data_IF_843846676674
#
_entry.id   IF_843846676674
#
_cell.length_a   1.000
_cell.length_b   1.000
_cell.length_c   1.000
_cell.angle_alpha   90.00
_cell.angle_beta   90.00
_cell.angle_gamma   90.00
#
_symmetry.space_group_name_H-M   'P 1'
#
loop_
_entity.id
_entity.type
_entity.pdbx_description
1 polymer ?
#
# COMPACT_ATOMS: atom_id res chain seq x y z
N UNK A 1 -15.46 -0.24 -16.86
CA UNK A 1 -14.91 1.14 -16.81
C UNK A 1 -15.60 1.43 -14.99
N UNK A 2 -14.40 1.58 -14.44
CA UNK A 2 -14.54 1.91 -12.88
C UNK A 2 -15.05 3.42 -12.98
N UNK A 3 -16.34 3.90 -12.21
CA UNK A 3 -16.96 5.18 -12.46
C UNK A 3 -16.28 5.96 -11.06
N UNK A 4 -16.22 7.55 -11.74
CA UNK A 4 -15.51 8.58 -10.38
C UNK A 4 -14.92 7.91 -10.46
N UNK A 5 -13.39 7.97 -11.17
CA UNK A 5 -11.97 8.16 -11.38
C UNK A 5 -11.92 10.06 -11.82
N UNK A 6 -11.44 10.61 -11.22
CA UNK A 6 -10.79 11.77 -11.88
C UNK A 6 -9.71 11.72 -12.50
N UNK A 7 -9.23 11.26 -13.19
CA UNK A 7 -8.00 11.18 -14.49
C UNK A 7 -6.87 11.84 -14.32
N UNK A 8 -6.75 13.05 -13.99
CA UNK A 8 -5.92 14.28 -14.24
C UNK A 8 -5.09 13.60 -12.34
N UNK A 9 -6.06 14.10 -11.37
CA UNK A 9 -6.34 13.73 -10.14
C UNK A 9 -5.05 12.66 -9.36
N UNK A 10 -5.73 11.51 -10.47
CA UNK A 10 -5.36 9.79 -10.27
C UNK A 10 -3.28 10.22 -10.81
N UNK A 11 -3.61 10.23 -12.36
CA UNK A 11 -1.79 10.54 -12.99
C UNK A 11 -1.24 11.38 -12.04
N UNK A 12 -2.32 12.31 -11.38
CA UNK A 12 -0.76 13.06 -10.75
C UNK A 12 -0.78 12.92 -9.82
N UNK A 13 -1.43 12.33 -8.46
CA UNK A 13 -1.39 11.62 -7.36
C UNK A 13 -0.21 10.10 -7.66
N UNK A 14 -0.22 9.61 -8.49
CA UNK A 14 0.38 8.66 -8.89
C UNK A 14 1.95 8.49 -9.05
N UNK A 15 1.88 9.78 -10.33
CA UNK A 15 3.26 10.51 -10.42
C UNK A 15 4.21 10.94 -8.72
N UNK A 16 3.18 11.28 -7.71
CA UNK A 16 3.94 12.32 -6.94
C UNK A 16 4.32 10.98 -5.90
N UNK A 17 3.48 9.86 -5.67
CA UNK A 17 3.83 8.87 -4.87
C UNK A 17 4.59 8.09 -5.59
N UNK A 18 5.04 7.50 -7.19
CA UNK A 18 6.03 6.91 -7.26
C UNK A 18 7.76 7.92 -7.26
N UNK A 19 7.27 8.67 -7.31
CA UNK A 19 8.50 9.97 -6.83
C UNK A 19 9.07 9.98 -5.34
N UNK A 20 7.96 10.14 -4.77
CA UNK A 20 8.10 9.60 -3.47
C UNK A 20 8.90 8.34 -2.89
N UNK A 21 8.40 7.02 -3.30
CA UNK A 21 8.55 5.74 -3.02
C UNK A 21 10.45 5.59 -3.69
N UNK A 22 10.46 5.80 -4.84
CA UNK A 22 11.79 5.77 -5.05
C UNK A 22 13.04 7.01 -4.89
N UNK A 23 12.44 7.79 -3.98
CA UNK A 23 13.64 8.57 -2.60
C UNK A 23 13.34 7.57 -1.40
N UNK A 24 12.13 7.20 -0.88
CA UNK A 24 12.47 6.22 0.08
C UNK A 24 13.40 5.20 0.19
N UNK A 25 13.51 4.64 -1.35
CA UNK A 25 14.88 3.66 -1.98
C UNK A 25 15.91 3.71 -1.73
N UNK A 26 16.26 5.36 -1.97
CA UNK A 26 17.68 5.98 -1.91
C UNK A 26 18.05 5.87 -0.02
N UNK A 27 19.39 5.26 -0.31
CA UNK A 27 19.93 5.59 1.62
C UNK A 27 19.13 4.73 2.65
N UNK A 28 18.56 3.42 2.30
CA UNK A 28 17.84 2.66 3.22
C UNK A 28 18.20 1.52 2.93
N UNK A 29 18.64 1.00 4.57
CA UNK A 29 18.36 -0.51 4.94
C UNK A 29 17.04 -1.34 5.22
N UNK A 30 16.17 -0.40 4.90
CA UNK A 30 14.88 -0.78 5.79
C UNK A 30 14.27 -2.59 5.75
N UNK A 31 13.82 -3.20 6.16
CA UNK A 31 13.43 -4.67 6.06
C UNK A 31 11.73 -3.99 5.52
N UNK A 32 11.20 -5.26 4.74
CA UNK A 32 10.21 -4.89 3.53
C UNK A 32 8.69 -4.66 4.35
N UNK A 33 8.94 -5.06 5.50
CA UNK A 33 7.74 -4.16 6.64
C UNK A 33 7.79 -2.88 6.70
N UNK A 34 9.13 -2.31 6.69
CA UNK A 34 9.47 -1.17 7.52
C UNK A 34 9.55 0.04 5.84
N UNK A 35 9.92 -0.68 5.16
CA UNK A 35 9.86 0.04 3.69
C UNK A 35 8.64 0.38 3.21
N UNK A 36 8.39 2.30 2.56
CA UNK A 36 6.75 2.51 2.77
C UNK A 36 6.37 3.02 3.56
N UNK A 37 7.04 2.31 4.76
CA UNK A 37 5.85 2.79 5.92
C UNK A 37 6.76 4.41 6.82
N UNK A 38 7.27 4.90 6.39
CA UNK A 38 8.27 6.16 6.90
C UNK A 38 7.02 7.37 7.27
N UNK A 39 5.71 7.25 6.74
CA UNK A 39 4.50 8.29 7.11
C UNK A 39 3.98 7.61 8.33
N UNK A 40 4.26 7.56 9.58
CA UNK A 40 3.68 6.74 10.63
C UNK A 40 3.05 8.00 11.67
N UNK A 41 1.97 8.51 11.58
CA UNK A 41 1.53 8.87 12.25
C UNK A 41 1.20 8.50 13.69
N UNK A 42 1.14 9.78 14.77
CA UNK A 42 1.17 9.98 16.22
C UNK A 42 -0.35 9.72 16.13
N UNK A 43 -0.50 8.54 17.41
CA UNK A 43 -2.05 8.84 17.80
C UNK A 43 -2.35 8.78 19.37
N UNK A 44 -3.10 8.52 19.94
CA UNK A 44 -3.67 8.64 21.31
C UNK A 44 -3.03 7.15 21.81
N UNK A 45 -2.82 5.99 20.76
CA UNK A 45 -2.32 4.81 21.54
C UNK A 45 -0.50 4.77 20.80
N UNK A 46 -0.23 5.79 20.72
CA UNK A 46 1.38 5.80 20.32
C UNK A 46 1.06 6.05 18.36
N UNK A 47 2.17 5.30 17.84
CA UNK A 47 2.85 5.47 16.50
C UNK A 47 1.37 3.91 15.80
N UNK A 48 0.77 4.94 14.59
CA UNK A 48 0.06 3.97 13.41
C UNK A 48 0.98 2.79 13.15
N UNK A 49 1.85 2.47 12.88
CA UNK A 49 3.00 1.47 13.15
C UNK A 49 3.72 1.04 13.68
N UNK A 50 4.01 -0.25 14.30
CA UNK A 50 4.58 -0.79 14.84
C UNK A 50 5.24 -2.00 14.53
N UNK A 51 6.46 -2.13 14.45
CA UNK A 51 7.30 -3.27 13.76
C UNK A 51 7.80 -4.40 14.73
N UNK A 52 7.59 -5.35 14.70
CA UNK A 52 7.43 -6.80 15.29
C UNK A 52 8.22 -7.86 14.83
N UNK A 53 9.09 -8.41 14.96
CA UNK A 53 10.36 -9.49 15.23
C UNK A 53 9.46 -10.79 14.94
N UNK A 54 8.97 -11.42 14.35
CA UNK A 54 8.63 -12.35 14.71
C UNK A 54 8.99 -13.86 14.50
N UNK A 55 9.59 -15.22 15.42
CA UNK A 55 9.66 -16.12 14.78
C UNK A 55 8.12 -17.36 14.76
N UNK A 56 7.98 -17.54 13.48
CA UNK A 56 7.04 -18.20 13.23
C UNK A 56 7.22 -19.66 13.88
N UNK A 57 6.75 -20.81 14.45
CA UNK A 57 6.89 -22.00 14.46
C UNK A 57 6.18 -23.40 13.80
N UNK A 58 6.34 -22.33 12.21
CA UNK A 58 6.39 -23.62 11.36
C UNK A 58 8.33 -24.04 11.01
N UNK A 59 8.43 -25.14 10.66
CA UNK A 59 9.17 -26.27 10.33
C UNK A 59 10.08 -25.97 8.44
N UNK A 60 10.97 -25.41 8.14
CA UNK A 60 11.79 -24.53 9.41
C UNK A 60 11.53 -23.35 9.99
N UNK A 61 11.67 -23.00 11.32
CA UNK A 61 11.28 -21.39 11.38
C UNK A 61 11.95 -20.59 10.94
N UNK A 62 10.76 -19.76 10.28
CA UNK A 62 10.78 -18.21 9.85
C UNK A 62 10.71 -16.99 10.92
N UNK A 63 11.44 -16.53 10.11
CA UNK A 63 11.55 -15.17 10.68
C UNK A 63 11.37 -14.11 10.12
N UNK A 64 9.85 -13.13 10.59
CA UNK A 64 9.59 -12.31 9.42
C UNK A 64 9.67 -11.15 10.61
N UNK A 65 9.97 -9.82 9.71
CA UNK A 65 9.54 -8.58 10.19
C UNK A 65 7.84 -8.29 9.59
N UNK A 66 7.09 -8.18 10.91
CA UNK A 66 5.28 -8.02 10.49
C UNK A 66 4.99 -6.20 11.08
N UNK A 67 4.07 -6.05 10.68
CA UNK A 67 3.81 -4.59 11.03
C UNK A 67 2.24 -4.87 11.90
N UNK A 68 2.18 -4.44 13.00
CA UNK A 68 1.20 -4.06 13.79
C UNK A 68 0.57 -2.93 14.11
N UNK A 69 -0.91 -2.53 14.18
CA UNK A 69 -1.59 -1.75 13.87
C UNK A 69 -1.54 -1.08 15.39
N UNK A 70 -1.62 0.45 15.57
CA UNK A 70 -1.45 1.17 17.41
C UNK A 70 -2.91 1.01 16.94
N UNK A 71 -3.80 1.36 16.09
CA UNK A 71 -5.06 2.06 16.53
C UNK A 71 -5.69 0.82 15.02
N UNK A 72 -6.47 -0.21 15.51
CA UNK A 72 -7.45 -1.00 14.40
C UNK A 72 -7.92 -0.11 13.66
N UNK A 73 -7.81 -0.34 12.46
CA UNK A 73 -8.18 0.03 11.01
C UNK A 73 -9.86 -0.35 10.89
N UNK A 74 -10.76 -0.79 11.97
CA UNK A 74 -11.91 -1.65 11.64
C UNK A 74 -12.35 -0.14 13.03
N UNK A 75 -11.46 0.10 13.76
CA UNK A 75 -12.40 0.83 15.06
C UNK A 75 -13.06 2.43 14.48
N UNK A 76 -12.20 2.88 13.81
CA UNK A 76 -13.27 4.20 13.17
C UNK A 76 -13.33 3.93 10.98
N UNK A 77 -14.39 4.03 10.84
CA UNK A 77 -14.44 4.48 9.72
C UNK A 77 -14.08 5.64 8.96
N UNK A 78 -13.77 6.66 9.80
CA UNK A 78 -12.98 8.13 8.99
C UNK A 78 -11.84 7.62 9.31
N UNK A 79 -10.72 6.76 10.20
CA UNK A 79 -9.50 6.76 10.32
C UNK A 79 -8.75 6.71 8.80
N UNK A 80 -8.94 5.61 8.30
CA UNK A 80 -8.60 5.53 6.74
C UNK A 80 -8.71 6.58 5.82
N UNK A 81 -9.59 7.19 6.10
CA UNK A 81 -9.85 8.70 5.25
C UNK A 81 -8.56 9.74 6.11
N UNK A 82 -8.46 9.94 7.26
CA UNK A 82 -7.15 10.89 7.66
C UNK A 82 -6.34 10.41 7.56
N UNK A 83 -5.59 8.80 7.33
CA UNK A 83 -4.47 8.13 7.26
C UNK A 83 -4.64 8.55 5.66
N UNK A 84 -5.24 8.69 4.71
CA UNK A 84 -4.80 8.93 3.53
C UNK A 84 -4.70 10.21 2.91
N UNK A 85 -5.26 11.19 4.00
CA UNK A 85 -4.76 12.27 3.02
C UNK A 85 -3.60 12.90 4.57
N UNK A 86 -3.08 12.61 5.07
CA UNK A 86 -1.90 12.89 6.28
C UNK A 86 -0.76 12.62 5.25
N UNK A 87 -1.29 11.10 4.31
CA UNK A 87 -0.28 10.84 3.46
C UNK A 87 0.28 11.31 2.30
N UNK A 88 -1.27 12.00 2.20
CA UNK A 88 -1.62 13.23 0.66
C UNK A 88 -0.22 14.10 0.81
N UNK A 89 -0.83 14.82 2.08
CA UNK A 89 -0.45 16.07 2.45
C UNK A 89 1.23 15.93 2.67
N UNK A 90 1.53 15.36 3.33
CA UNK A 90 3.07 14.65 3.62
C UNK A 90 3.87 14.85 2.26
N UNK A 91 3.46 13.73 1.11
CA UNK A 91 4.02 14.18 0.00
C UNK A 91 4.06 15.27 -0.72
N UNK A 92 3.07 15.92 -0.72
CA UNK A 92 2.83 17.28 -1.28
C UNK A 92 3.77 17.97 -0.71
N UNK A 93 4.43 18.15 0.70
CA UNK A 93 5.03 19.14 1.55
C UNK A 93 6.59 18.23 0.98
N UNK A 94 6.79 17.02 0.88
CA UNK A 94 8.11 16.56 0.24
C UNK A 94 8.61 16.62 -0.80
N UNK A 95 7.79 17.03 -1.87
CA UNK A 95 7.73 16.83 -3.52
C UNK A 95 9.11 17.72 -3.51
N UNK A 96 10.44 17.63 -3.70
CA UNK A 96 11.68 18.43 -4.11
C UNK A 96 10.97 18.40 -6.21
N UNK A 97 11.62 19.83 -6.22
CA UNK A 97 11.27 19.59 -8.25
C UNK A 97 12.39 19.17 -8.49
N UNK A 98 11.91 18.04 -9.24
CA UNK A 98 12.47 16.35 -9.66
C UNK A 98 12.24 16.41 -11.04
N UNK A 99 12.88 15.64 -12.09
CA UNK A 99 12.43 15.61 -13.46
C UNK A 99 11.83 15.45 -13.89
N UNK A 100 10.57 16.01 -14.66
CA UNK A 100 9.41 15.55 -15.24
C UNK A 100 9.10 14.44 -16.15
N UNK A 101 10.33 14.20 -16.83
CA UNK A 101 10.92 13.17 -17.79
C UNK A 101 10.87 11.64 -16.94
N UNK A 102 11.24 11.60 -16.14
CA UNK A 102 11.63 10.00 -15.56
C UNK A 102 10.56 8.98 -15.67
N UNK A 103 10.86 7.73 -15.62
CA UNK A 103 9.72 7.02 -15.69
C UNK A 103 10.22 5.85 -15.03
N UNK A 104 9.17 5.55 -14.08
CA UNK A 104 8.87 4.77 -12.90
C UNK A 104 8.68 2.87 -13.67
N UNK A 105 9.45 2.17 -13.07
CA UNK A 105 8.70 0.70 -13.07
C UNK A 105 8.05 0.06 -12.15
N UNK A 106 6.74 -0.23 -12.25
CA UNK A 106 5.96 -0.59 -11.00
C UNK A 106 4.46 -0.94 -11.62
N UNK A 107 3.75 -1.44 -10.49
CA UNK A 107 2.06 -1.86 -11.15
C UNK A 107 0.78 -1.35 -9.91
N UNK A 108 0.24 -1.41 -10.37
CA UNK A 108 -0.83 -0.48 -9.83
C UNK A 108 -1.72 -1.59 -8.59
N UNK A 109 -1.58 -1.81 -7.50
CA UNK A 109 -2.44 -2.50 -6.55
C UNK A 109 -3.81 -2.05 -6.29
N UNK A 110 -4.69 -2.90 -6.25
CA UNK A 110 -6.34 -2.24 -5.94
C UNK A 110 -6.57 -3.18 -4.70
N UNK A 111 -7.28 -2.62 -3.31
CA UNK A 111 -7.39 -2.94 -2.35
C UNK A 111 -8.93 -2.44 -2.04
N UNK A 112 -9.71 -3.71 -1.70
CA UNK A 112 -10.76 -3.40 -0.82
C UNK A 112 -10.93 -2.82 0.56
N UNK A 113 -10.87 -2.08 1.01
CA UNK A 113 -10.70 -1.33 2.38
C UNK A 113 -12.01 -2.25 3.53
N UNK A 114 -12.85 -2.51 2.93
CA UNK A 114 -13.74 -2.99 3.52
C UNK A 114 -14.72 -4.26 3.23
N UNK A 115 -13.76 -5.64 2.72
CA UNK A 115 -13.90 -7.00 2.71
C UNK A 115 -12.31 -7.43 2.96
N UNK A 116 -11.28 -6.78 4.14
CA UNK A 116 -10.61 -7.54 4.81
C UNK A 116 -10.93 -8.50 5.97
N UNK A 117 -9.99 -9.76 6.00
CA UNK A 117 -9.85 -10.57 7.40
C UNK A 117 -8.40 -9.97 8.33
N UNK A 118 -8.48 -10.34 8.90
CA UNK A 118 -6.87 -10.37 9.80
C UNK A 118 -6.81 -11.63 9.88
N UNK A 119 -5.83 -12.43 8.86
CA UNK A 119 -5.04 -13.49 9.32
C UNK A 119 -3.90 -13.77 8.96
N UNK A 120 -3.22 -12.55 8.54
CA UNK A 120 -1.79 -12.45 8.59
C UNK A 120 -0.71 -13.10 7.19
N UNK A 121 -2.05 -14.31 6.74
CA UNK A 121 -1.43 -15.14 5.66
C UNK A 121 -0.05 -14.20 4.51
N UNK A 122 -1.26 -13.07 4.24
CA UNK A 122 -0.35 -12.04 2.63
C UNK A 122 0.27 -11.25 3.66
N UNK A 123 0.61 -10.86 4.94
CA UNK A 123 1.64 -10.14 5.49
C UNK A 123 2.62 -11.54 5.63
N UNK A 124 2.85 -12.29 5.92
CA UNK A 124 3.82 -13.61 5.81
C UNK A 124 4.25 -13.74 4.55
N UNK A 125 3.30 -13.99 3.28
CA UNK A 125 3.86 -14.56 2.05
C UNK A 125 4.22 -13.22 1.46
N UNK A 126 4.36 -12.05 1.77
CA UNK A 126 4.47 -10.78 0.70
C UNK A 126 6.09 -10.52 1.84
N UNK A 127 6.24 -11.13 2.82
CA UNK A 127 7.54 -10.60 3.78
C UNK A 127 7.52 -9.45 4.51
N UNK A 128 6.09 -9.22 4.98
CA UNK A 128 5.51 -7.88 5.74
C UNK A 128 5.17 -6.65 5.32
N UNK A 129 5.55 -7.06 3.31
CA UNK A 129 5.35 -5.82 2.88
C UNK A 129 4.00 -5.34 2.79
N UNK A 130 2.58 -5.95 2.40
CA UNK A 130 1.78 -6.31 3.28
C UNK A 130 1.41 -6.23 4.44
N UNK A 131 0.44 -6.14 5.51
CA UNK A 131 0.16 -5.86 6.65
C UNK A 131 -1.06 -7.15 7.23
N UNK A 132 -1.17 -7.34 8.35
CA UNK A 132 -2.72 -8.42 9.08
C UNK A 132 -3.52 -8.35 8.51
N UNK A 133 -3.84 -7.08 7.51
CA UNK A 133 -5.02 -6.55 7.33
C UNK A 133 -5.08 -6.35 5.75
N UNK A 134 -4.12 -7.14 5.27
CA UNK A 134 -4.12 -7.12 3.48
C UNK A 134 -3.64 -5.55 2.82
N UNK A 135 -3.54 -4.62 4.08
CA UNK A 135 -2.70 -3.21 3.17
C UNK A 135 -1.47 -3.16 3.04
N UNK A 136 -1.75 -2.62 1.69
CA UNK A 136 -0.24 -2.05 1.50
C UNK A 136 0.01 -0.89 2.27
N UNK A 137 1.87 -0.62 2.19
CA UNK A 137 2.37 0.31 2.82
C UNK A 137 1.68 1.69 2.00
N UNK A 138 1.62 2.55 4.06
CA UNK A 138 0.81 3.81 3.34
C UNK A 138 1.62 5.17 2.73
N UNK A 139 3.00 4.82 2.25
CA UNK A 139 3.56 5.80 1.35
C UNK A 139 3.33 5.33 -0.04
N UNK A 140 2.76 4.27 -0.26
CA UNK A 140 2.29 3.46 -1.62
C UNK A 140 0.91 4.52 -1.97
N UNK A 141 -0.14 4.47 -0.92
CA UNK A 141 -0.93 4.90 -1.70
C UNK A 141 -1.14 6.50 -2.29
N UNK A 142 -1.75 6.28 -3.26
CA UNK A 142 -2.45 7.52 -4.23
C UNK A 142 -3.10 8.35 -4.82
N UNK A 143 -4.45 7.03 -4.22
CA UNK A 143 -5.68 6.95 -4.78
C UNK A 143 -6.89 6.44 -4.45
N UNK A 144 -8.03 7.22 -3.75
CA UNK A 144 -8.93 5.70 -3.02
C UNK A 144 -10.55 6.20 -3.81
N UNK A 145 -11.45 5.25 -4.54
CA UNK A 145 -12.82 5.73 -4.59
C UNK A 145 -13.45 5.63 -2.90
N UNK A 146 -14.53 6.28 -3.33
CA UNK A 146 -15.09 5.99 -1.60
C UNK A 146 -16.60 6.16 -2.48
N UNK A 147 -17.34 4.42 -2.23
CA UNK A 147 -18.53 5.09 -2.25
C UNK A 147 -19.06 4.41 -1.32
N UNK A 148 -20.66 4.47 -1.05
CA UNK A 148 -21.24 4.09 0.25
C UNK A 148 -21.38 3.08 1.11
N UNK A 149 -21.19 2.03 0.25
CA UNK A 149 -20.65 0.39 1.04
C UNK A 149 -19.22 0.26 0.02
N UNK A 150 -18.21 0.52 -0.29
CA UNK A 150 -17.03 0.27 -0.69
C UNK A 150 -16.28 1.69 -1.27
N UNK A 151 -14.78 1.28 -0.84
CA UNK A 151 -13.60 1.73 -0.39
C UNK A 151 -12.63 1.52 -1.09
N UNK A 152 -11.83 1.73 -2.30
CA UNK A 152 -10.94 0.96 -3.00
C UNK A 152 -10.12 1.76 -3.00
N UNK A 153 -9.12 1.41 -2.38
CA UNK A 153 -7.74 2.17 -2.36
C UNK A 153 -6.92 1.78 -3.45
N UNK A 154 -5.83 2.52 -3.98
CA UNK A 154 -5.29 2.26 -4.85
C UNK A 154 -3.42 2.44 -4.50
N UNK A 155 -2.84 1.72 -4.97
CA UNK A 155 -1.15 1.99 -4.21
C UNK A 155 -0.37 1.03 -5.43
N UNK A 156 0.65 2.14 -5.78
CA UNK A 156 2.06 1.94 -6.51
C UNK A 156 3.09 1.62 -5.84
N UNK A 157 2.96 0.28 -6.60
CA UNK A 157 4.10 -1.13 -5.86
C UNK A 157 5.23 -1.21 -6.93
N UNK A 158 6.64 -0.45 -6.67
CA UNK A 158 7.73 -0.83 -7.38
C UNK A 158 7.98 -1.91 -8.06
N UNK A 159 8.52 -2.10 -9.49
CA UNK A 159 8.69 -3.67 -10.00
C UNK A 159 9.02 -4.79 -9.13
N UNK A 160 10.27 -3.81 -8.36
CA UNK A 160 11.03 -5.29 -7.27
C UNK A 160 10.41 -5.45 -6.14
N UNK A 161 9.65 -5.27 -6.07
CA UNK A 161 8.16 -5.47 -4.59
C UNK A 161 7.11 -6.21 -5.41
N UNK A 162 6.93 -6.40 -6.53
CA UNK A 162 5.54 -6.98 -6.97
C UNK A 162 5.72 -8.52 -7.00
N UNK A 163 7.11 -9.23 -7.01
CA UNK A 163 7.28 -10.74 -6.43
C UNK A 163 6.75 -11.11 -5.06
N UNK A 164 6.25 -9.85 -4.39
CA UNK A 164 6.22 -9.71 -2.80
C UNK A 164 4.76 -10.22 -2.67
N UNK A 165 4.16 -8.82 -3.51
CA UNK A 165 3.05 -8.63 -3.55
C UNK A 165 2.22 -9.73 -4.06
N UNK A 166 2.61 -10.64 -5.69
CA UNK A 166 1.86 -11.72 -5.59
C UNK A 166 1.74 -12.69 -4.57
N UNK A 167 2.75 -13.10 -3.98
CA UNK A 167 2.39 -14.41 -2.76
C UNK A 167 1.95 -13.51 -1.81
N UNK A 168 1.74 -12.76 -2.00
CA UNK A 168 0.44 -12.04 -0.73
C UNK A 168 -1.00 -12.34 -1.26
N UNK A 169 -1.19 -11.79 -2.74
CA UNK A 169 -2.09 -11.97 -3.46
C UNK A 169 -2.76 -13.57 -3.56
N UNK A 170 -1.86 -14.45 -4.21
CA UNK A 170 -2.00 -16.20 -3.65
C UNK A 170 -2.46 -16.66 -3.25
N UNK A 171 -2.30 -15.63 -1.40
CA UNK A 171 -2.77 -16.32 -0.37
C UNK A 171 -3.69 -16.08 0.27
N UNK A 172 -4.20 -14.67 0.05
CA UNK A 172 -5.69 -14.16 0.32
C UNK A 172 -6.96 -14.32 -0.13
N UNK A 173 -7.47 -15.51 0.94
CA UNK A 173 -8.64 -15.83 -0.05
C UNK A 173 -9.85 -14.60 0.37
N UNK A 174 -9.86 -14.06 0.71
CA UNK A 174 -10.74 -13.12 0.82
C UNK A 174 -10.98 -12.19 -0.58
N UNK A 175 -10.09 -12.23 -1.63
CA UNK A 175 -9.81 -11.16 -2.72
C UNK A 175 -10.34 -10.02 -3.01
N UNK A 176 -9.59 -9.34 -1.45
CA UNK A 176 -9.74 -8.02 -1.23
C UNK A 176 -8.39 -7.21 -1.80
N UNK A 177 -7.30 -8.03 -2.39
CA UNK A 177 -6.83 -7.21 -2.78
C UNK A 177 -6.39 -7.81 -4.50
N UNK A 178 -6.00 -7.35 -5.50
CA UNK A 178 -5.53 -7.82 -6.86
C UNK A 178 -4.96 -6.52 -7.41
N UNK A 179 -3.75 -6.86 -7.94
CA UNK A 179 -3.45 -5.83 -9.99
C UNK A 179 -4.53 -5.22 -10.18
N UNK A 180 -4.54 -3.73 -10.56
CA UNK A 180 -6.03 -2.99 -10.35
C UNK A 180 -6.03 -3.37 -12.37
N UNK A 181 -5.05 -3.83 -13.34
CA UNK A 181 -5.35 -4.33 -14.43
C UNK A 181 -5.90 -5.78 -14.65
N UNK A 182 -5.80 -6.56 -13.48
CA UNK A 182 -6.46 -7.62 -13.50
C UNK A 182 -8.49 -7.42 -12.92
N UNK A 183 -8.35 -6.31 -11.88
CA UNK A 183 -9.57 -6.23 -11.64
C UNK A 183 -10.35 -5.34 -12.66
N UNK A 184 -9.44 -4.32 -13.46
CA UNK A 184 -10.40 -3.15 -13.95
C UNK A 184 -9.52 -3.38 -15.55
N UNK A 185 -9.71 -4.39 -16.35
CA UNK A 185 -8.81 -4.86 -17.53
C UNK A 185 -9.03 -3.54 -18.72
N UNK A 186 -9.94 -3.47 -18.66
CA UNK A 186 -11.42 -2.14 -19.69
C UNK A 186 -10.63 -1.08 -19.19
N UNK A 187 -10.15 -1.09 -18.26
CA UNK A 187 -9.33 0.51 -17.64
C UNK A 187 -7.97 0.88 -18.48
N UNK A 188 -7.54 2.02 -18.99
CA UNK A 188 -6.78 2.35 -19.57
C UNK A 188 -5.83 2.69 -18.97
N UNK A 189 -6.11 3.41 -17.73
CA UNK A 189 -5.09 3.97 -16.28
C UNK A 189 -4.26 2.88 -15.69
N UNK A 190 -4.85 1.61 -16.07
CA UNK A 190 -4.03 0.57 -14.72
C UNK A 190 -2.87 -0.25 -16.03
N UNK A 191 -3.18 -0.02 -17.48
CA UNK A 191 -2.18 -0.66 -17.65
C UNK A 191 -0.27 -0.31 -17.62
N UNK A 192 0.35 -1.52 -17.60
CA UNK A 192 1.73 -1.38 -17.55
C UNK A 192 2.31 -0.40 -18.16
N UNK A 193 2.81 0.72 -17.53
CA UNK A 193 4.09 1.54 -18.60
C UNK A 193 5.20 0.92 -18.77
N UNK A 194 5.22 0.07 -19.93
CA UNK A 194 6.57 -0.53 -20.32
C UNK A 194 7.85 0.64 -20.72
#
# INVERSE_FOLDING_TARGET
>A
MIKGIDRQEFEDQLKLTQEYCIQQLQHTYKNYAAIFRSINPLDDKGYTFKFKFKMLDIVPPVYATLVEWGTLPGDNEQYFDRLFEIQRTFKIKKRKLLDTGKKYKGRILACSLDETLVDGAAALASNGLLDDYNYPPIDTWFYMIRQPNKRILFSWIPDYFTFHVNKGIEVNPEECINWADVWYPDEPLFRPTY
#
